data_IF_583357925181
#
_entry.id   IF_583357925181
#
_cell.length_a   1.000
_cell.length_b   1.000
_cell.length_c   1.000
_cell.angle_alpha   90.00
_cell.angle_beta   90.00
_cell.angle_gamma   90.00
#
_symmetry.space_group_name_H-M   'P 1'
#
loop_
_entity.id
_entity.type
_entity.pdbx_description
1 polymer ?
#
# COMPACT_ATOMS: atom_id res chain seq x y z
N UNK A 1 -0.37 2.63 -22.00
CA UNK A 1 -0.99 1.05 -20.98
C UNK A 1 0.15 0.35 -20.79
N UNK A 2 0.61 0.49 -20.15
CA UNK A 2 1.70 -0.56 -19.72
C UNK A 2 1.01 -1.65 -19.53
N UNK A 3 1.68 -2.94 -19.98
CA UNK A 3 1.03 -4.02 -20.20
C UNK A 3 1.81 -4.72 -18.52
N UNK A 4 1.11 -4.50 -17.26
CA UNK A 4 1.81 -5.33 -15.93
C UNK A 4 1.57 -6.50 -16.33
N UNK A 5 2.78 -7.82 -16.45
CA UNK A 5 2.90 -8.86 -16.02
C UNK A 5 2.94 -8.70 -14.43
N UNK A 6 2.99 -9.95 -13.90
CA UNK A 6 2.73 -10.34 -12.68
C UNK A 6 4.01 -10.61 -12.02
N UNK A 7 5.24 -10.18 -12.14
CA UNK A 7 6.58 -10.18 -11.85
C UNK A 7 6.79 -8.39 -11.23
N UNK A 8 6.19 -7.69 -12.19
CA UNK A 8 5.93 -6.17 -11.50
C UNK A 8 5.43 -6.54 -10.48
N UNK A 9 4.34 -7.07 -10.06
CA UNK A 9 3.64 -6.61 -8.62
C UNK A 9 4.55 -6.75 -7.42
N UNK A 10 5.33 -8.38 -7.77
CA UNK A 10 6.07 -8.58 -6.71
C UNK A 10 7.19 -7.62 -6.73
N UNK A 11 7.71 -6.60 -7.41
CA UNK A 11 9.10 -5.77 -7.30
C UNK A 11 8.50 -4.53 -7.02
N UNK A 12 7.21 -4.08 -7.04
CA UNK A 12 6.59 -2.69 -6.92
C UNK A 12 6.02 -2.54 -5.76
N UNK A 13 7.15 -2.00 -5.22
CA UNK A 13 6.35 -1.42 -3.33
C UNK A 13 5.29 -0.46 -3.34
N UNK A 14 4.48 0.25 -4.57
CA UNK A 14 3.35 0.34 -4.49
C UNK A 14 2.36 -0.30 -4.48
N UNK A 15 2.35 -1.56 -4.99
CA UNK A 15 1.64 -2.80 -4.43
C UNK A 15 1.54 -2.92 -3.29
N UNK A 16 2.07 -3.46 -2.79
CA UNK A 16 2.66 -4.05 -1.74
C UNK A 16 1.57 -3.08 -0.25
N UNK A 17 1.85 -1.65 -0.60
CA UNK A 17 1.56 -0.54 -0.37
C UNK A 17 -0.09 -0.72 -0.41
N UNK A 18 -0.49 -0.45 -1.41
CA UNK A 18 -1.94 -0.76 -1.86
C UNK A 18 -2.68 -1.85 -0.88
N UNK A 19 -1.64 -3.28 -0.93
CA UNK A 19 -2.32 -4.32 -0.85
C UNK A 19 -2.33 -4.16 0.87
N UNK A 20 -1.38 -3.88 1.53
CA UNK A 20 -1.59 -3.07 2.82
C UNK A 20 -2.94 -2.52 3.16
N UNK A 21 -2.47 -1.34 2.93
CA UNK A 21 -3.59 -0.51 2.92
C UNK A 21 -5.46 -1.09 2.80
N UNK A 22 -5.33 -1.87 1.61
CA UNK A 22 -6.80 -2.43 1.22
C UNK A 22 -7.10 -3.46 1.99
N UNK A 23 -5.86 -4.13 2.88
CA UNK A 23 -6.13 -5.34 3.74
C UNK A 23 -6.62 -4.54 5.51
N UNK A 24 -6.07 -3.42 5.88
CA UNK A 24 -5.82 -2.94 7.02
C UNK A 24 -6.56 -2.09 7.11
N UNK A 25 -6.96 -0.92 6.57
CA UNK A 25 -8.04 0.19 6.47
C UNK A 25 -8.99 0.43 6.07
N UNK A 26 -9.34 -0.58 4.68
CA UNK A 26 -10.76 -0.70 4.25
C UNK A 26 -11.04 -2.08 3.81
N UNK A 27 -10.13 -2.87 4.71
CA UNK A 27 -11.20 -4.31 4.79
C UNK A 27 -12.37 -4.50 5.05
N UNK A 28 -13.26 -5.19 4.52
CA UNK A 28 -14.74 -5.82 4.99
C UNK A 28 -15.80 -4.14 5.62
N UNK A 29 -15.03 -2.67 4.98
CA UNK A 29 -15.99 -1.63 5.36
C UNK A 29 -16.76 -1.40 4.09
N UNK A 30 -17.79 -0.94 4.54
CA UNK A 30 -18.77 -0.51 3.52
C UNK A 30 -19.34 0.91 3.35
N UNK A 31 -18.57 2.07 2.91
CA UNK A 31 -18.79 3.58 3.01
C UNK A 31 -19.98 4.01 2.42
N UNK A 32 -20.52 5.12 2.94
CA UNK A 32 -21.77 5.77 2.46
C UNK A 32 -21.64 6.88 1.78
N UNK A 33 -19.97 7.42 2.17
CA UNK A 33 -19.74 8.28 1.24
C UNK A 33 -18.25 8.38 0.51
N UNK A 34 -17.46 8.54 -1.01
CA UNK A 34 -16.43 8.79 -1.05
C UNK A 34 -15.46 9.60 0.08
N UNK A 35 -15.91 10.61 0.38
CA UNK A 35 -15.63 11.45 2.21
C UNK A 35 -14.97 10.25 3.29
N UNK A 36 -16.22 9.34 3.72
CA UNK A 36 -15.53 8.62 4.09
C UNK A 36 -14.37 7.29 3.97
N UNK A 37 -14.44 7.15 2.96
CA UNK A 37 -13.37 6.58 2.23
C UNK A 37 -11.71 6.61 2.07
N UNK A 38 -12.54 8.57 1.72
CA UNK A 38 -10.33 9.00 1.56
C UNK A 38 -10.17 9.36 2.80
N UNK A 39 -11.23 9.72 3.77
CA UNK A 39 -10.65 10.00 5.50
C UNK A 39 -9.99 8.64 5.78
N UNK A 40 -10.59 7.16 5.70
CA UNK A 40 -9.92 6.29 6.07
C UNK A 40 -8.66 5.76 5.47
N UNK A 41 -9.08 6.28 4.14
CA UNK A 41 -7.64 6.14 3.53
C UNK A 41 -5.98 6.47 3.78
N UNK A 42 -6.69 8.23 4.26
CA UNK A 42 -5.67 9.29 5.13
C UNK A 42 -5.47 8.42 6.35
N UNK A 43 -6.43 8.34 6.86
CA UNK A 43 -6.28 7.42 8.17
C UNK A 43 -4.72 6.52 7.98
N UNK A 44 -5.23 5.47 7.60
CA UNK A 44 -4.88 4.31 7.29
C UNK A 44 -3.32 4.59 6.24
N UNK A 45 -2.89 5.78 5.58
CA UNK A 45 -1.58 5.79 5.01
C UNK A 45 -0.74 6.71 6.45
N UNK A 46 -1.31 7.71 7.27
CA UNK A 46 -0.66 7.83 8.28
C UNK A 46 -0.13 6.61 9.45
N UNK A 47 -1.40 5.88 9.56
CA UNK A 47 -0.61 4.73 10.52
C UNK A 47 0.46 3.53 10.24
N UNK A 48 0.55 3.26 8.44
CA UNK A 48 1.21 3.01 8.18
C UNK A 48 2.58 3.99 8.01
N UNK A 49 2.75 4.99 7.64
CA UNK A 49 3.83 5.99 7.36
C UNK A 49 4.79 6.42 8.81
N UNK A 50 4.12 6.32 9.73
CA UNK A 50 4.15 6.00 11.64
C UNK A 50 4.83 4.92 12.43
N UNK A 51 4.70 3.78 11.74
CA UNK A 51 5.85 2.18 11.25
C UNK A 51 6.28 2.00 10.56
N UNK A 52 7.83 2.62 10.62
CA UNK A 52 9.20 2.17 9.95
C UNK A 52 9.30 0.98 9.51
N UNK A 53 9.28 0.10 10.56
CA UNK A 53 9.75 -1.22 10.60
C UNK A 53 8.65 -2.03 9.82
N UNK A 54 6.92 -1.83 10.09
CA UNK A 54 6.30 -2.86 8.56
C UNK A 54 6.55 -1.93 7.52
N UNK A 55 6.92 -0.75 7.18
CA UNK A 55 7.12 0.46 5.42
C UNK A 55 8.27 -0.27 5.16
N UNK A 56 9.75 -0.52 5.77
CA UNK A 56 10.93 -1.06 5.36
C UNK A 56 10.72 -2.37 5.01
N UNK A 57 9.95 -2.96 5.50
CA UNK A 57 9.59 -4.78 5.59
C UNK A 57 8.88 -5.42 3.83
N UNK A 58 8.09 -4.24 3.61
CA UNK A 58 7.29 -4.55 2.23
C UNK A 58 7.66 -3.21 1.16
N UNK A 59 8.77 -2.50 1.31
CA UNK A 59 9.57 -1.77 0.37
C UNK A 59 10.82 -1.76 0.13
N UNK A 60 11.60 -2.34 1.26
CA UNK A 60 13.22 -2.61 0.98
C UNK A 60 13.27 -3.88 0.56
N UNK A 61 13.72 -3.47 -0.92
CA UNK A 61 13.82 -5.01 -1.84
C UNK A 61 15.66 -5.07 -1.95
N UNK A 62 16.30 -5.62 -1.11
CA UNK A 62 17.78 -5.46 -1.13
C UNK A 62 18.51 -6.20 -2.19
N UNK A 63 18.07 -7.00 -3.75
CA UNK A 63 18.70 -7.21 -4.56
C UNK A 63 18.29 -6.12 -5.88
N UNK A 64 17.37 -5.23 -5.83
CA UNK A 64 16.90 -4.18 -6.24
C UNK A 64 18.23 -2.88 -6.53
N UNK A 65 19.02 -2.78 -6.64
CA UNK A 65 19.91 -1.73 -6.69
C UNK A 65 19.14 -0.30 -7.54
N UNK A 66 18.37 0.35 -6.80
CA UNK A 66 17.95 1.16 -7.08
C UNK A 66 18.35 2.58 -6.89
N UNK A 67 19.52 3.41 -7.54
CA UNK A 67 20.02 4.51 -7.19
C UNK A 67 20.10 6.01 -6.89
#
# INVERSE_FOLDING_TARGET
MLRHNAHWYELNPVEHLWDHLREHALRNTVFDTLQQVMHALVEGVRDLAANAAVLTSMTFFPHLRIL
#
